data_IF_559991345119
#
_entry.id   IF_559991345119
#
_cell.length_a   1.000
_cell.length_b   1.000
_cell.length_c   1.000
_cell.angle_alpha   90.00
_cell.angle_beta   90.00
_cell.angle_gamma   90.00
#
_symmetry.space_group_name_H-M   'P 1'
#
loop_
_entity.id
_entity.type
_entity.pdbx_description
1 polymer ?
#
# COMPACT_ATOMS: atom_id res chain seq x y z
N UNK A 1 -35.65 -4.96 36.11
CA UNK A 1 -35.95 -6.25 35.77
C UNK A 1 -35.87 -6.51 33.62
N UNK A 2 -35.14 -6.58 33.14
CA UNK A 2 -34.81 -7.01 32.17
C UNK A 2 -33.40 -8.03 32.12
N UNK A 3 -33.95 -9.34 31.86
CA UNK A 3 -32.70 -10.60 32.09
C UNK A 3 -31.65 -10.38 31.06
N UNK A 4 -30.43 -10.85 31.79
CA UNK A 4 -28.98 -11.16 30.82
C UNK A 4 -29.41 -12.31 30.17
N UNK A 5 -29.17 -12.62 28.97
CA UNK A 5 -29.28 -14.10 28.42
C UNK A 5 -29.74 -14.10 26.92
N UNK A 6 -29.41 -12.83 26.35
CA UNK A 6 -29.89 -13.48 24.87
C UNK A 6 -28.43 -12.77 24.22
N UNK A 7 -27.76 -13.82 22.91
CA UNK A 7 -26.94 -12.72 22.11
C UNK A 7 -25.10 -13.14 22.35
N UNK A 8 -24.75 -14.06 22.99
CA UNK A 8 -23.32 -14.29 23.15
C UNK A 8 -22.85 -15.78 22.00
N UNK A 9 -23.91 -15.75 21.14
CA UNK A 9 -23.64 -16.80 20.64
C UNK A 9 -22.63 -16.56 19.19
N UNK A 10 -21.77 -16.82 18.72
CA UNK A 10 -20.89 -16.14 17.70
C UNK A 10 -21.15 -16.49 16.54
N UNK A 11 -21.19 -15.29 15.87
CA UNK A 11 -21.74 -15.41 14.38
C UNK A 11 -21.36 -16.61 13.59
N UNK A 12 -20.31 -17.02 13.87
CA UNK A 12 -19.45 -17.75 12.96
C UNK A 12 -19.79 -19.39 14.02
N UNK A 13 -20.55 -19.69 14.80
CA UNK A 13 -20.79 -20.97 15.16
C UNK A 13 -22.18 -21.50 14.26
N UNK A 14 -23.04 -21.05 13.90
CA UNK A 14 -23.28 -21.69 12.45
C UNK A 14 -22.98 -22.19 11.17
N UNK A 15 -21.92 -21.10 11.32
CA UNK A 15 -20.99 -21.37 9.95
C UNK A 15 -19.83 -22.22 9.95
N UNK A 16 -19.13 -23.09 11.33
CA UNK A 16 -18.61 -23.46 11.44
C UNK A 16 -19.12 -25.29 11.47
N UNK A 17 -20.46 -25.01 11.84
CA UNK A 17 -21.13 -26.17 11.68
C UNK A 17 -21.31 -26.76 10.67
N UNK A 18 -21.44 -25.74 9.25
CA UNK A 18 -21.57 -25.91 8.41
C UNK A 18 -20.81 -26.46 7.51
N UNK A 19 -19.14 -25.87 7.84
CA UNK A 19 -18.38 -26.02 7.25
C UNK A 19 -17.95 -27.75 7.71
N UNK A 20 -17.89 -27.92 9.11
CA UNK A 20 -18.21 -29.35 9.28
C UNK A 20 -19.27 -30.42 8.53
N UNK A 21 -20.25 -30.02 8.10
CA UNK A 21 -21.27 -30.66 6.92
C UNK A 21 -20.60 -30.72 5.62
N UNK A 22 -19.84 -29.63 4.93
CA UNK A 22 -19.48 -29.59 3.60
C UNK A 22 -18.40 -30.82 3.63
N UNK A 23 -17.04 -30.35 4.67
CA UNK A 23 -16.01 -31.53 4.60
C UNK A 23 -16.49 -33.13 5.08
N UNK A 24 -17.41 -33.22 5.53
CA UNK A 24 -17.98 -35.09 5.67
C UNK A 24 -18.42 -35.43 4.48
N UNK A 25 -19.45 -34.35 3.78
CA UNK A 25 -19.97 -34.58 2.45
C UNK A 25 -19.59 -34.03 1.15
N UNK A 26 -18.25 -35.02 0.85
CA UNK A 26 -17.36 -34.61 -0.48
C UNK A 26 -17.08 -35.53 -1.11
N UNK A 27 -17.29 -35.79 -2.50
CA UNK A 27 -17.23 -36.00 -3.78
C UNK A 27 -16.44 -37.53 -3.48
N UNK A 28 -15.42 -37.90 -2.83
CA UNK A 28 -14.47 -38.68 -2.83
C UNK A 28 -15.75 -39.76 -2.68
N UNK A 29 -16.60 -40.56 -2.09
CA UNK A 29 -17.52 -41.50 -2.24
C UNK A 29 -18.17 -41.89 -3.49
N UNK A 30 -18.57 -40.86 -4.29
CA UNK A 30 -18.84 -40.73 -5.33
C UNK A 30 -17.66 -41.37 -6.91
N UNK A 31 -17.00 -40.52 -6.41
CA UNK A 31 -15.58 -40.98 -7.27
C UNK A 31 -15.48 -42.68 -7.04
N UNK A 32 -15.25 -43.07 -5.84
CA UNK A 32 -15.10 -44.45 -5.46
C UNK A 32 -16.62 -45.77 -6.31
N UNK A 33 -17.69 -44.89 -6.34
CA UNK A 33 -18.83 -45.30 -6.96
C UNK A 33 -18.54 -45.71 -8.31
N UNK A 34 -17.75 -44.25 -8.99
CA UNK A 34 -17.62 -44.69 -10.32
C UNK A 34 -16.50 -45.55 -10.85
N UNK A 35 -15.37 -45.60 -9.87
CA UNK A 35 -14.18 -46.44 -10.26
C UNK A 35 -14.48 -48.14 -10.01
N UNK A 36 -15.93 -48.29 -9.23
CA UNK A 36 -16.28 -49.38 -9.22
C UNK A 36 -17.48 -49.69 -10.40
N UNK A 37 -17.92 -48.56 -10.97
CA UNK A 37 -18.85 -48.93 -12.23
C UNK A 37 -17.73 -49.37 -13.37
N UNK A 38 -16.72 -48.73 -13.45
CA UNK A 38 -15.81 -48.68 -14.57
C UNK A 38 -15.50 -50.05 -14.29
N UNK A 39 -14.87 -50.73 -12.46
CA UNK A 39 -14.67 -52.17 -12.82
C UNK A 39 -15.20 -53.15 -13.55
N UNK A 40 -16.82 -52.95 -12.28
CA UNK A 40 -17.96 -53.94 -13.42
C UNK A 40 -17.93 -53.96 -15.16
N UNK A 41 -17.94 -52.78 -15.28
CA UNK A 41 -18.26 -53.00 -17.22
C UNK A 41 -17.20 -53.06 -17.65
N UNK A 42 -15.53 -53.09 -16.72
CA UNK A 42 -15.00 -53.35 -17.90
C UNK A 42 -14.25 -55.39 -17.86
N UNK A 43 -14.80 -55.28 -16.46
CA UNK A 43 -14.96 -57.45 -16.21
C UNK A 43 -15.71 -57.37 -17.25
N UNK A 44 -17.07 -57.02 -17.07
CA UNK A 44 -18.48 -57.23 -18.09
C UNK A 44 -17.61 -57.64 -19.89
N UNK A 45 -16.96 -56.36 -20.35
CA UNK A 45 -16.71 -56.08 -21.45
C UNK A 45 -15.86 -57.69 -21.82
N UNK A 46 -14.58 -57.98 -20.43
CA UNK A 46 -13.57 -59.21 -20.74
C UNK A 46 -14.48 -60.14 -20.77
N UNK A 47 -15.48 -60.59 -20.10
CA UNK A 47 -16.54 -61.85 -20.12
C UNK A 47 -16.90 -62.12 -21.16
N UNK A 48 -17.30 -60.90 -22.07
CA UNK A 48 -18.19 -60.69 -22.64
C UNK A 48 -16.96 -61.24 -24.65
N UNK A 49 -16.11 -60.81 -24.30
CA UNK A 49 -14.92 -61.08 -25.22
C UNK A 49 -13.73 -62.15 -25.24
N UNK A 50 -14.58 -62.91 -23.89
CA UNK A 50 -13.78 -64.54 -23.81
C UNK A 50 -14.70 -65.47 -24.11
N UNK A 51 -15.80 -65.05 -24.07
CA UNK A 51 -17.23 -66.00 -24.24
C UNK A 51 -17.72 -65.86 -25.78
N UNK A 52 -17.81 -66.91 -26.58
CA UNK A 52 -18.34 -67.02 -27.56
C UNK A 52 -19.83 -66.86 -28.18
N UNK A 53 -20.30 -67.29 -26.56
CA UNK A 53 -21.89 -67.91 -26.65
C UNK A 53 -22.99 -66.69 -26.47
N UNK A 54 -23.26 -66.49 -27.35
CA UNK A 54 -24.35 -65.06 -27.11
C UNK A 54 -25.53 -64.95 -25.78
N UNK A 55 -25.98 -66.28 -25.53
CA UNK A 55 -26.45 -66.55 -24.94
C UNK A 55 -26.34 -66.46 -23.13
N UNK A 56 -24.98 -66.63 -23.13
CA UNK A 56 -23.97 -66.03 -21.69
C UNK A 56 -23.42 -64.57 -22.14
N UNK A 57 -23.46 -64.16 -23.15
CA UNK A 57 -23.21 -62.21 -22.83
C UNK A 57 -24.85 -61.67 -22.73
N UNK A 58 -25.87 -62.10 -23.11
CA UNK A 58 -27.24 -61.60 -22.53
C UNK A 58 -27.21 -62.17 -20.87
N UNK A 59 -27.10 -63.12 -20.20
CA UNK A 59 -26.81 -63.51 -19.16
C UNK A 59 -26.29 -61.94 -18.49
N UNK A 60 -24.61 -62.14 -18.94
CA UNK A 60 -24.11 -61.11 -18.25
C UNK A 60 -24.48 -59.44 -17.92
N UNK A 61 -25.01 -59.24 -18.83
CA UNK A 61 -25.69 -58.19 -19.43
C UNK A 61 -26.37 -58.12 -18.71
N UNK A 62 -27.22 -58.80 -18.44
CA UNK A 62 -29.14 -58.56 -17.26
C UNK A 62 -28.04 -58.89 -15.52
N UNK A 63 -27.48 -59.24 -15.32
CA UNK A 63 -27.19 -59.49 -14.23
C UNK A 63 -25.59 -57.95 -13.69
N UNK A 64 -25.34 -57.26 -14.79
CA UNK A 64 -25.17 -55.59 -14.52
C UNK A 64 -25.93 -54.96 -14.73
N UNK A 65 -26.92 -54.89 -15.16
CA UNK A 65 -28.11 -53.74 -14.83
C UNK A 65 -28.38 -53.62 -13.78
N UNK A 66 -28.54 -54.53 -12.76
CA UNK A 66 -29.09 -53.68 -11.44
C UNK A 66 -28.09 -53.12 -10.65
N UNK A 67 -26.71 -53.78 -10.78
CA UNK A 67 -25.88 -53.65 -9.50
C UNK A 67 -25.45 -51.64 -10.20
N UNK A 68 -25.46 -51.90 -11.87
CA UNK A 68 -25.40 -50.44 -12.01
C UNK A 68 -26.17 -49.36 -11.83
N UNK A 69 -27.43 -49.71 -12.05
CA UNK A 69 -28.73 -48.51 -11.65
C UNK A 69 -28.22 -48.21 -9.71
N UNK A 70 -28.14 -49.42 -9.17
CA UNK A 70 -27.80 -48.83 -7.48
C UNK A 70 -26.51 -48.20 -7.60
N UNK A 71 -25.35 -48.20 -8.36
CA UNK A 71 -24.21 -47.46 -7.99
C UNK A 71 -24.46 -46.05 -8.17
N UNK A 72 -24.88 -45.89 -9.69
CA UNK A 72 -25.39 -44.70 -9.94
C UNK A 72 -26.82 -43.90 -9.59
N UNK A 73 -27.81 -44.44 -8.89
CA UNK A 73 -28.54 -43.93 -7.65
C UNK A 73 -27.59 -43.66 -6.26
N UNK A 74 -26.60 -44.03 -5.93
CA UNK A 74 -25.55 -43.77 -4.96
C UNK A 74 -25.06 -42.70 -4.92
N UNK A 75 -24.46 -43.02 -6.42
CA UNK A 75 -23.46 -41.40 -7.00
C UNK A 75 -24.72 -40.16 -6.82
N UNK A 76 -25.72 -40.39 -7.38
CA UNK A 76 -27.22 -39.28 -7.61
C UNK A 76 -27.40 -38.89 -6.08
N UNK A 77 -27.45 -39.98 -4.92
CA UNK A 77 -27.64 -38.71 -3.95
C UNK A 77 -26.50 -38.42 -2.98
N UNK A 78 -25.33 -38.98 -3.41
CA UNK A 78 -23.96 -38.21 -2.59
C UNK A 78 -23.72 -36.50 -3.39
N UNK A 79 -24.34 -36.26 -4.93
CA UNK A 79 -24.13 -35.46 -5.64
C UNK A 79 -25.27 -34.45 -4.90
N UNK A 80 -26.53 -34.74 -4.64
CA UNK A 80 -27.26 -34.23 -4.18
C UNK A 80 -27.18 -33.83 -2.20
N UNK A 81 -26.63 -34.71 -1.17
CA UNK A 81 -25.86 -34.37 -0.14
C UNK A 81 -24.80 -33.32 -0.79
N UNK A 82 -24.01 -33.06 -1.15
CA UNK A 82 -23.26 -32.16 -1.52
C UNK A 82 -23.58 -30.85 -2.14
N UNK A 83 -24.42 -30.98 -2.82
CA UNK A 83 -25.30 -29.27 -2.84
C UNK A 83 -25.52 -28.92 -2.30
N UNK A 84 -26.58 -29.93 -1.01
CA UNK A 84 -27.08 -29.41 0.54
C UNK A 84 -26.29 -28.27 0.73
N UNK A 85 -24.82 -29.61 1.39
CA UNK A 85 -24.17 -28.87 2.10
C UNK A 85 -23.68 -27.16 1.67
N UNK A 86 -23.02 -27.31 0.43
CA UNK A 86 -22.70 -26.36 -0.25
C UNK A 86 -23.81 -25.19 -0.14
N UNK A 87 -24.84 -25.20 -0.68
CA UNK A 87 -26.21 -24.32 0.00
C UNK A 87 -25.61 -23.80 1.03
N UNK A 88 -26.06 -24.72 2.02
CA UNK A 88 -26.59 -24.57 3.72
C UNK A 88 -25.11 -23.74 4.03
N UNK A 89 -23.86 -23.78 3.64
CA UNK A 89 -22.38 -23.32 3.92
C UNK A 89 -22.60 -21.83 3.36
N UNK A 90 -23.13 -21.79 2.01
CA UNK A 90 -22.94 -20.53 1.05
C UNK A 90 -24.20 -19.44 1.95
N UNK A 91 -25.49 -19.51 2.33
CA UNK A 91 -26.37 -19.03 2.81
C UNK A 91 -25.96 -18.90 4.51
N UNK A 92 -25.30 -19.31 5.06
CA UNK A 92 -24.53 -19.65 6.64
C UNK A 92 -23.60 -18.07 6.90
N UNK A 93 -22.90 -18.31 5.33
CA UNK A 93 -21.89 -16.99 5.29
C UNK A 93 -22.25 -15.95 4.74
N UNK A 94 -23.37 -15.85 4.19
CA UNK A 94 -23.94 -14.30 3.52
C UNK A 94 -24.57 -13.86 5.15
N UNK A 95 -24.85 -14.57 5.99
CA UNK A 95 -25.38 -14.21 7.26
C UNK A 95 -24.80 -13.81 8.05
N UNK A 96 -23.37 -14.94 8.07
CA UNK A 96 -22.20 -14.24 8.87
C UNK A 96 -21.37 -12.98 8.52
N UNK A 97 -21.47 -13.17 7.57
CA UNK A 97 -20.67 -11.88 6.80
C UNK A 97 -21.68 -11.43 5.94
N UNK A 98 -22.62 -10.09 6.46
CA UNK A 98 -23.37 -9.13 5.21
C UNK A 98 -22.07 -8.50 4.57
N UNK A 99 -23.04 -8.26 3.29
CA UNK A 99 -22.44 -7.37 2.70
C UNK A 99 -22.47 -5.96 3.37
N UNK A 100 -21.63 -5.17 3.84
CA UNK A 100 -21.64 -4.11 4.44
C UNK A 100 -21.24 -3.15 3.27
N UNK A 101 -21.74 -2.07 2.88
CA UNK A 101 -21.32 -1.21 1.58
C UNK A 101 -20.18 -0.21 2.80
N UNK A 102 -19.00 0.06 2.36
CA UNK A 102 -17.95 1.06 3.16
C UNK A 102 -18.67 2.44 3.43
N UNK A 103 -18.73 2.88 4.39
CA UNK A 103 -19.55 4.24 5.00
C UNK A 103 -18.19 5.27 3.95
N UNK A 104 -19.08 5.74 2.86
CA UNK A 104 -18.61 6.63 2.01
C UNK A 104 -19.03 7.83 2.18
N UNK A 105 -20.05 8.48 2.88
CA UNK A 105 -20.97 8.95 2.55
C UNK A 105 -20.32 10.18 3.79
N UNK A 106 -19.36 10.57 4.12
CA UNK A 106 -19.12 11.76 4.62
C UNK A 106 -17.41 11.39 4.03
N UNK A 107 -16.94 11.99 2.90
CA UNK A 107 -16.06 12.50 2.14
C UNK A 107 -15.17 13.74 3.03
N UNK A 108 -14.76 13.39 4.40
CA UNK A 108 -14.08 14.19 5.06
C UNK A 108 -12.99 15.27 4.27
N UNK A 109 -11.99 14.97 3.49
CA UNK A 109 -11.48 15.60 2.30
C UNK A 109 -11.98 16.72 1.57
N UNK A 110 -13.60 16.15 0.97
CA UNK A 110 -14.07 17.27 0.10
C UNK A 110 -14.90 18.46 0.85
N UNK A 111 -14.73 18.57 2.28
CA UNK A 111 -14.76 19.77 2.90
C UNK A 111 -13.69 21.06 3.13
N UNK A 112 -12.31 20.20 2.99
CA UNK A 112 -10.70 20.60 3.00
C UNK A 112 -10.09 21.09 1.88
N UNK A 113 -11.01 21.56 0.83
CA UNK A 113 -9.91 21.48 -0.61
C UNK A 113 -8.09 22.41 -0.54
N UNK A 114 -8.81 23.49 0.17
CA UNK A 114 -7.33 24.30 0.74
C UNK A 114 -6.21 23.27 1.06
N UNK A 115 -6.61 22.64 2.29
CA UNK A 115 -5.53 21.94 3.01
C UNK A 115 -4.67 20.33 1.83
N UNK A 116 -6.12 20.38 1.16
CA UNK A 116 -5.46 18.79 -0.08
C UNK A 116 -4.22 19.75 -0.76
N UNK A 117 -4.55 21.02 -1.46
CA UNK A 117 -3.76 21.55 -2.36
C UNK A 117 -2.46 22.33 -1.76
N UNK A 118 -2.78 22.15 -0.57
CA UNK A 118 -1.68 22.65 0.08
C UNK A 118 -0.39 21.46 0.21
N UNK A 119 -0.94 20.24 0.60
CA UNK A 119 -0.42 19.12 0.77
C UNK A 119 0.24 18.22 -0.47
N UNK A 120 -0.47 18.60 -1.63
CA UNK A 120 -0.08 18.75 -2.92
C UNK A 120 1.02 19.63 -3.41
N UNK A 121 1.07 21.03 -3.19
CA UNK A 121 2.29 21.80 -2.90
C UNK A 121 3.19 20.88 -2.24
N UNK A 122 3.29 20.90 -1.50
CA UNK A 122 4.58 20.57 -0.59
C UNK A 122 4.90 19.15 -0.80
N UNK A 123 3.99 18.31 -1.52
CA UNK A 123 4.49 16.90 -1.64
C UNK A 123 5.09 17.33 -3.39
N UNK A 124 5.15 18.01 -3.89
CA UNK A 124 5.72 18.41 -5.36
C UNK A 124 6.77 18.97 -4.96
N UNK A 125 6.86 20.19 -4.15
CA UNK A 125 8.54 20.48 -3.53
C UNK A 125 9.18 19.46 -3.02
N UNK A 126 8.76 18.83 -2.29
CA UNK A 126 9.57 17.64 -1.80
C UNK A 126 10.17 16.48 -2.68
N UNK A 127 9.37 16.52 -4.08
CA UNK A 127 9.79 15.73 -4.98
C UNK A 127 10.86 16.09 -6.25
N UNK A 128 11.31 17.53 -5.64
CA UNK A 128 11.68 18.61 -6.44
C UNK A 128 11.08 18.84 -7.97
N UNK A 129 9.75 18.66 -7.86
CA UNK A 129 8.78 19.13 -9.25
C UNK A 129 9.06 21.08 -9.21
N UNK A 130 9.84 21.56 -8.92
CA UNK A 130 10.10 22.60 -8.23
C UNK A 130 9.01 24.05 -8.95
N UNK A 131 8.72 24.05 -10.66
CA UNK A 131 8.22 24.44 -11.53
C UNK A 131 6.50 23.81 -11.83
N UNK A 132 6.39 22.62 -11.46
CA UNK A 132 5.08 22.43 -11.44
C UNK A 132 4.30 22.95 -10.12
N UNK A 133 5.26 23.31 -8.84
CA UNK A 133 4.71 23.63 -7.63
C UNK A 133 4.13 24.45 -7.84
N UNK A 134 5.08 25.63 -8.43
CA UNK A 134 4.92 27.21 -8.56
C UNK A 134 3.82 27.52 -9.75
N UNK A 135 4.03 26.61 -10.67
CA UNK A 135 2.56 26.71 -11.35
C UNK A 135 1.22 26.13 -10.65
N UNK A 136 1.45 25.35 -9.82
CA UNK A 136 0.03 24.69 -9.31
C UNK A 136 -0.47 26.12 -8.16
N UNK A 137 0.83 26.35 -7.46
CA UNK A 137 0.44 27.64 -6.65
C UNK A 137 -0.15 28.70 -6.71
N UNK A 138 0.28 29.37 -8.21
CA UNK A 138 -0.65 30.23 -8.97
C UNK A 138 -1.84 30.34 -9.52
N UNK A 139 -1.71 28.49 -10.22
CA UNK A 139 -3.36 28.43 -10.56
C UNK A 139 -4.12 28.72 -9.19
N UNK A 140 -3.75 27.79 -8.05
CA UNK A 140 -4.68 27.96 -6.93
C UNK A 140 -5.03 29.18 -6.74
N UNK A 141 -3.88 30.12 -6.36
CA UNK A 141 -4.32 31.65 -6.06
C UNK A 141 -5.37 32.18 -6.84
N UNK A 142 -5.04 32.13 -8.79
CA UNK A 142 -5.77 32.46 -9.21
C UNK A 142 -7.07 32.19 -9.21
N UNK A 143 -7.61 30.09 -8.48
CA UNK A 143 -8.80 30.10 -8.47
C UNK A 143 -9.63 30.67 -7.63
N UNK A 144 -8.55 30.92 -6.28
CA UNK A 144 -9.49 31.60 -5.32
C UNK A 144 -9.98 32.59 -5.73
N UNK A 145 -8.80 33.53 -6.08
CA UNK A 145 -9.36 35.04 -6.80
C UNK A 145 -10.37 35.07 -7.70
N UNK A 146 -11.08 33.92 -8.59
CA UNK A 146 -12.26 34.09 -8.97
C UNK A 146 -13.03 33.51 -8.56
N UNK A 147 -13.31 32.48 -7.55
CA UNK A 147 -14.28 32.19 -6.95
C UNK A 147 -14.65 33.67 -6.11
N UNK A 148 -13.89 34.55 -5.52
CA UNK A 148 -14.05 35.41 -4.60
C UNK A 148 -14.92 36.73 -5.40
N UNK A 149 -14.03 36.66 -6.90
CA UNK A 149 -14.63 37.91 -7.65
C UNK A 149 -16.17 37.34 -7.96
N UNK A 150 -16.40 36.39 -8.02
CA UNK A 150 -17.72 35.51 -8.24
C UNK A 150 -18.77 35.68 -7.07
N UNK A 151 -18.42 35.76 -6.28
CA UNK A 151 -19.10 35.57 -5.01
C UNK A 151 -19.19 37.56 -4.64
N UNK A 152 -18.39 38.05 -5.13
CA UNK A 152 -18.54 39.94 -4.50
C UNK A 152 -19.03 40.40 -5.90
N UNK A 153 -19.62 39.98 -7.21
CA UNK A 153 -20.27 40.21 -7.85
C UNK A 153 -21.73 39.99 -7.41
N UNK A 154 -21.92 38.97 -7.17
CA UNK A 154 -23.22 38.78 -6.27
C UNK A 154 -24.04 39.81 -5.02
N UNK A 155 -22.32 40.13 -4.17
CA UNK A 155 -23.05 40.94 -2.91
C UNK A 155 -22.74 42.39 -3.13
N UNK A 156 -21.67 42.97 -4.52
CA UNK A 156 -21.97 44.39 -4.78
C UNK A 156 -23.14 44.78 -5.36
N UNK A 157 -24.44 44.23 -5.40
CA UNK A 157 -25.85 44.61 -6.05
C UNK A 157 -26.09 45.00 -4.51
N UNK A 158 -26.19 44.38 -3.63
CA UNK A 158 -26.70 44.50 -2.31
C UNK A 158 -26.71 45.67 -1.13
N UNK A 159 -24.98 46.56 -1.36
CA UNK A 159 -24.56 47.45 -0.45
C UNK A 159 -23.85 48.42 -1.10
N UNK A 160 -24.80 49.50 -1.00
CA UNK A 160 -24.14 51.01 -1.00
C UNK A 160 -24.72 51.31 -0.08
N UNK A 161 -24.82 51.36 1.40
CA UNK A 161 -25.28 52.16 2.38
C UNK A 161 -24.13 53.23 2.57
N UNK A 162 -24.84 54.24 3.49
CA UNK A 162 -24.44 55.47 3.33
C UNK A 162 -23.37 56.40 4.51
N UNK A 163 -22.65 55.06 4.98
CA UNK A 163 -21.67 55.74 5.96
C UNK A 163 -20.44 55.72 5.69
N UNK A 164 -20.10 55.30 4.38
CA UNK A 164 -18.62 55.92 4.71
C UNK A 164 -17.80 54.95 4.81
N UNK A 165 -18.01 53.72 5.42
CA UNK A 165 -16.55 53.23 6.62
C UNK A 165 -16.39 51.55 5.84
N UNK A 166 -15.46 51.14 5.03
CA UNK A 166 -15.46 49.88 4.22
C UNK A 166 -13.95 49.83 4.76
N UNK A 167 -13.68 49.51 6.24
CA UNK A 167 -12.44 48.74 6.72
C UNK A 167 -12.62 47.18 6.98
N UNK A 168 -13.07 46.62 5.58
CA UNK A 168 -12.68 45.57 5.66
C UNK A 168 -11.40 44.79 5.12
N UNK A 169 -11.13 44.40 6.42
CA UNK A 169 -9.59 44.26 6.41
C UNK A 169 -9.99 42.52 6.64
N UNK A 170 -9.37 42.11 5.56
CA UNK A 170 -9.87 40.63 5.37
C UNK A 170 -8.77 40.04 4.91
N UNK A 171 -8.10 38.64 5.22
CA UNK A 171 -7.15 37.70 5.20
C UNK A 171 -6.06 37.45 4.32
N UNK A 172 -5.68 38.31 4.44
CA UNK A 172 -4.30 38.50 3.00
C UNK A 172 -3.26 38.33 4.29
N UNK A 173 -3.25 38.44 5.41
CA UNK A 173 -2.21 37.58 6.40
C UNK A 173 -2.19 35.91 6.21
N UNK A 174 -3.17 35.44 5.65
CA UNK A 174 -2.76 33.76 6.09
C UNK A 174 -1.76 33.20 4.46
N UNK A 175 -2.78 34.21 3.56
CA UNK A 175 -1.92 33.79 2.22
C UNK A 175 -0.28 34.64 1.84
N UNK A 176 -0.21 35.63 2.56
CA UNK A 176 1.57 35.91 2.82
C UNK A 176 2.07 35.00 4.03
N UNK A 177 1.63 34.28 4.58
CA UNK A 177 2.44 33.11 4.95
C UNK A 177 2.31 32.08 4.30
N UNK A 178 1.37 31.14 3.51
CA UNK A 178 1.87 30.55 2.88
C UNK A 178 2.27 30.54 1.75
N UNK A 179 2.73 31.35 0.88
CA UNK A 179 3.57 32.05 -0.12
C UNK A 179 5.08 32.06 0.00
N UNK A 180 5.59 32.76 1.82
CA UNK A 180 6.84 32.89 2.32
C UNK A 180 6.78 31.61 2.89
N UNK A 181 6.11 30.68 3.51
CA UNK A 181 6.30 29.46 3.81
C UNK A 181 6.87 28.62 2.38
N UNK A 182 5.89 28.69 1.28
CA UNK A 182 6.71 27.39 0.04
C UNK A 182 8.03 28.21 -0.32
N UNK A 183 8.10 29.23 -0.51
CA UNK A 183 9.88 30.31 -1.00
C UNK A 183 10.86 29.31 0.01
N UNK A 184 10.43 29.25 1.45
CA UNK A 184 11.23 28.96 2.22
C UNK A 184 11.51 27.26 2.14
N UNK A 185 10.61 26.65 2.07
CA UNK A 185 10.73 25.48 1.73
C UNK A 185 11.25 24.89 0.45
N UNK A 186 11.07 25.90 -0.67
CA UNK A 186 11.73 25.84 -2.21
C UNK A 186 13.21 25.81 -1.95
N UNK A 187 13.67 27.10 -1.12
CA UNK A 187 14.88 27.43 -0.99
C UNK A 187 15.70 25.47 -0.11
N UNK A 188 14.74 25.28 0.51
CA UNK A 188 15.18 24.28 1.61
C UNK A 188 15.25 23.26 0.52
N UNK A 189 14.75 22.75 -0.19
CA UNK A 189 14.57 21.33 -1.08
C UNK A 189 15.67 21.52 -2.12
N UNK A 190 16.09 23.00 -2.82
CA UNK A 190 16.68 22.96 -3.53
C UNK A 190 18.32 23.26 -3.16
N UNK A 191 18.31 23.29 -1.92
CA UNK A 191 19.64 23.09 -1.01
C UNK A 191 19.68 21.65 -0.82
N UNK A 192 18.91 20.70 -0.82
CA UNK A 192 18.64 19.53 -0.25
C UNK A 192 19.16 18.91 -1.76
N UNK A 193 18.51 19.23 -3.15
CA UNK A 193 18.73 18.83 -4.36
C UNK A 193 20.32 19.08 -5.20
N UNK A 194 20.94 20.07 -4.24
CA UNK A 194 22.17 20.48 -4.62
C UNK A 194 23.03 19.54 -4.33
N UNK A 195 22.99 19.30 -2.83
CA UNK A 195 23.52 18.24 -2.16
C UNK A 195 23.77 17.02 -2.51
N UNK A 196 22.22 16.75 -2.92
CA UNK A 196 22.25 15.43 -3.85
C UNK A 196 23.14 15.05 -5.08
N UNK A 197 22.85 16.08 -5.75
CA UNK A 197 23.65 16.19 -7.03
C UNK A 197 24.91 16.17 -6.96
N UNK A 198 25.82 16.86 -6.12
CA UNK A 198 26.99 16.76 -5.50
C UNK A 198 27.81 14.98 -4.98
N UNK A 199 26.69 14.41 -4.05
CA UNK A 199 26.95 13.59 -3.53
C UNK A 199 27.05 12.58 -4.78
N UNK A 200 26.28 12.79 -6.23
CA UNK A 200 26.14 11.87 -7.27
C UNK A 200 27.75 11.63 -8.03
N UNK A 201 27.97 12.80 -7.55
CA UNK A 201 29.08 13.12 -8.46
C UNK A 201 30.42 12.85 -7.50
N UNK A 202 30.11 12.34 -5.94
CA UNK A 202 30.76 12.18 -5.27
C UNK A 202 31.71 13.01 -4.53
N UNK A 203 31.34 14.47 -4.58
CA UNK A 203 31.55 15.62 -3.87
C UNK A 203 30.87 15.41 -2.52
N UNK A 204 31.38 15.13 -1.47
CA UNK A 204 30.83 14.59 -0.09
C UNK A 204 30.55 16.74 0.38
N UNK A 205 32.02 17.01 0.16
CA UNK A 205 32.16 18.60 0.91
C UNK A 205 30.76 19.29 1.12
N UNK A 206 29.87 19.57 0.52
CA UNK A 206 28.93 20.40 0.39
C UNK A 206 27.31 20.24 1.64
N UNK A 207 27.49 18.23 1.75
CA UNK A 207 27.17 17.34 2.83
C UNK A 207 27.65 17.62 4.06
N UNK A 208 28.70 17.40 3.78
CA UNK A 208 29.37 17.80 5.34
C UNK A 208 29.25 18.98 6.04
N UNK A 209 29.36 20.16 5.36
CA UNK A 209 29.17 21.23 5.62
C UNK A 209 27.85 21.82 6.29
N UNK A 210 26.46 21.49 5.70
CA UNK A 210 25.33 21.13 5.91
C UNK A 210 25.37 20.25 6.63
N UNK A 211 25.43 19.43 6.90
CA UNK A 211 25.42 18.22 8.58
C UNK A 211 26.17 19.12 9.31
N UNK A 212 27.35 19.67 9.23
CA UNK A 212 27.74 20.42 10.24
C UNK A 212 26.69 21.26 11.10
N UNK A 213 26.53 22.49 9.97
CA UNK A 213 25.51 23.46 10.21
C UNK A 213 24.15 23.10 11.17
N UNK A 214 23.53 21.71 10.88
CA UNK A 214 22.30 21.33 11.31
C UNK A 214 22.86 20.56 12.23
N UNK A 215 24.33 20.17 12.69
CA UNK A 215 24.26 19.29 13.95
C UNK A 215 23.38 19.31 14.89
N UNK A 216 23.28 20.71 15.76
CA UNK A 216 22.36 20.46 17.11
C UNK A 216 21.12 19.82 16.93
N UNK A 217 20.50 20.28 15.94
CA UNK A 217 19.30 19.85 15.60
C UNK A 217 19.47 17.99 14.97
N UNK A 218 20.36 17.75 14.73
CA UNK A 218 20.52 16.20 14.09
C UNK A 218 21.05 15.22 15.38
N UNK A 219 21.60 15.95 16.40
CA UNK A 219 21.96 15.14 17.33
C UNK A 219 20.72 15.20 18.55
N UNK A 220 20.04 16.37 18.34
CA UNK A 220 18.48 16.01 19.32
C UNK A 220 17.82 14.94 18.60
N UNK A 221 17.73 14.99 17.13
CA UNK A 221 16.98 13.47 16.90
C UNK A 221 17.60 12.14 16.81
N UNK A 222 18.86 12.31 17.58
CA UNK A 222 19.95 10.98 17.44
C UNK A 222 20.53 10.81 16.25
N UNK A 223 20.63 11.16 15.31
CA UNK A 223 21.41 11.23 14.10
C UNK A 223 22.71 11.58 13.89
N UNK A 224 23.91 10.50 13.71
CA UNK A 224 25.13 10.73 13.90
C UNK A 224 25.34 11.04 12.03
N UNK A 225 24.68 11.44 10.84
CA UNK A 225 24.90 12.21 9.78
C UNK A 225 26.65 12.62 9.59
N UNK A 226 26.53 13.52 10.41
CA UNK A 226 28.01 14.17 10.15
C UNK A 226 29.39 13.82 10.49
N UNK A 227 29.10 12.30 11.37
CA UNK A 227 30.07 11.57 11.44
C UNK A 227 30.62 10.42 10.21
N UNK A 228 29.16 9.92 9.73
CA UNK A 228 29.47 8.87 8.65
C UNK A 228 29.76 9.52 7.09
N UNK A 229 29.50 10.36 7.54
CA UNK A 229 29.79 11.68 5.86
C UNK A 229 31.43 12.02 6.10
N UNK A 230 31.74 12.12 7.22
CA UNK A 230 33.29 12.30 7.44
C UNK A 230 34.25 11.46 7.62
N UNK A 231 33.52 10.12 8.00
CA UNK A 231 34.05 8.69 7.57
C UNK A 231 33.73 8.13 6.37
N UNK A 232 32.59 8.67 5.80
CA UNK A 232 32.95 8.32 4.27
C UNK A 232 33.99 8.73 3.50
N UNK A 233 33.83 10.30 3.62
CA UNK A 233 35.14 11.24 2.85
C UNK A 233 36.36 10.50 3.30
N UNK A 234 36.97 10.33 4.65
CA UNK A 234 38.36 10.08 4.99
C UNK A 234 38.98 7.98 4.20
N UNK A 235 37.67 7.15 4.46
CA UNK A 235 37.58 6.47 3.65
C UNK A 235 38.30 6.48 1.94
N UNK A 236 37.55 7.36 1.61
CA UNK A 236 37.13 7.38 -0.22
C UNK A 236 38.84 8.82 -0.15
N UNK A 237 38.85 9.31 0.57
CA UNK A 237 40.48 9.88 0.18
C UNK A 237 41.93 8.64 0.51
N UNK A 238 41.56 7.68 1.50
CA UNK A 238 42.44 6.56 1.96
C UNK A 238 42.85 6.21 1.03
N UNK A 239 41.74 5.47 -0.22
CA UNK A 239 41.98 4.31 -0.83
C UNK A 239 42.74 5.41 -2.61
N UNK A 240 42.73 6.71 -1.98
CA UNK A 240 44.04 7.20 -3.49
C UNK A 240 43.35 6.90 -4.65
N UNK A 241 44.16 7.98 -5.58
CA UNK A 241 43.87 8.22 -6.88
C UNK A 241 43.48 7.08 -7.57
N UNK A 242 44.26 5.58 -7.81
CA UNK A 242 43.66 4.41 -8.06
C UNK A 242 42.35 4.22 -7.77
N UNK A 243 41.39 4.09 -7.24
CA UNK A 243 40.20 3.82 -6.80
C UNK A 243 39.24 4.94 -6.72
N UNK A 244 39.64 6.23 -6.35
CA UNK A 244 38.92 7.51 -6.27
C UNK A 244 38.42 8.24 -7.34
N UNK A 245 39.86 8.33 -8.27
CA UNK A 245 39.79 8.90 -9.33
C UNK A 245 39.83 10.28 -9.63
N UNK A 246 40.45 10.96 -7.69
CA UNK A 246 41.03 11.83 -7.37
C UNK A 246 42.36 12.05 -8.07
N UNK A 247 42.80 13.75 -8.14
CA UNK A 247 44.11 13.74 -8.84
C UNK A 247 45.02 12.97 -7.65
N UNK A 248 46.52 12.76 -7.62
CA UNK A 248 47.48 12.41 -7.12
C UNK A 248 48.47 14.02 -6.44
N UNK A 249 47.61 14.24 -5.52
CA UNK A 249 48.18 15.33 -4.86
C UNK A 249 48.10 15.19 -3.28
N UNK A 250 48.56 15.98 -2.87
CA UNK A 250 48.79 16.16 -1.19
C UNK A 250 47.50 16.03 -0.79
N UNK A 251 46.57 16.14 -1.03
CA UNK A 251 45.27 16.03 -0.90
C UNK A 251 44.38 14.63 -0.76
N UNK A 252 44.85 14.18 -1.54
CA UNK A 252 44.51 12.44 -1.96
C UNK A 252 45.64 11.27 -1.30
N UNK A 253 45.15 10.26 -0.90
CA UNK A 253 45.98 8.91 -0.78
C UNK A 253 45.81 8.94 1.16
N UNK A 254 46.79 8.14 1.05
CA UNK A 254 47.05 8.16 2.58
C UNK A 254 47.52 9.31 3.51
N UNK A 255 48.44 10.71 3.27
CA UNK A 255 48.86 11.37 3.56
C UNK A 255 47.46 12.32 3.78
N UNK A 256 46.58 12.74 2.32
CA UNK A 256 45.41 13.67 2.57
C UNK A 256 44.55 12.86 3.05
N UNK A 257 44.34 11.98 3.60
CA UNK A 257 43.38 11.18 4.50
C UNK A 257 43.87 11.16 5.87
N UNK A 258 44.88 11.71 6.24
CA UNK A 258 45.50 11.48 7.71
C UNK A 258 45.57 13.45 7.88
N UNK A 259 45.86 14.02 7.20
CA UNK A 259 45.65 15.65 7.20
C UNK A 259 44.02 15.57 7.55
N UNK A 260 43.09 15.20 6.64
CA UNK A 260 41.38 15.75 6.83
C UNK A 260 41.52 14.87 8.04
N UNK A 261 42.01 13.56 8.53
CA UNK A 261 41.48 12.89 10.11
C UNK A 261 41.83 13.76 10.90
N UNK A 262 42.71 14.53 11.13
CA UNK A 262 42.95 15.40 12.09
C UNK A 262 42.62 16.54 12.44
N UNK A 263 41.93 17.58 11.22
CA UNK A 263 41.04 18.06 11.23
C UNK A 263 39.51 18.03 11.35
N UNK A 264 39.06 16.84 11.09
CA UNK A 264 37.62 16.88 10.85
C UNK A 264 37.00 15.90 12.18
N UNK A 265 37.93 14.87 12.59
CA UNK A 265 37.63 14.02 13.59
C UNK A 265 37.76 14.30 15.43
N UNK A 266 38.77 15.40 16.02
CA UNK A 266 38.62 15.74 16.91
C UNK A 266 37.80 16.22 17.32
N UNK A 267 36.87 16.50 16.82
CA UNK A 267 35.04 16.83 17.30
C UNK A 267 34.44 16.03 17.94
N UNK A 268 34.71 14.77 17.24
CA UNK A 268 34.13 13.41 17.48
C UNK A 268 34.33 12.49 18.63
N UNK A 269 35.72 12.86 19.28
CA UNK A 269 35.95 11.92 19.71
C UNK A 269 35.61 11.90 21.48
N UNK A 270 34.77 12.78 22.00
CA UNK A 270 33.83 12.94 23.37
C UNK A 270 32.55 11.94 22.67
N UNK A 271 32.31 11.43 21.80
CA UNK A 271 31.16 10.87 21.45
C UNK A 271 31.38 9.25 21.30
N UNK A 272 32.40 9.39 20.23
CA UNK A 272 32.68 8.11 19.51
C UNK A 272 33.94 7.20 19.49
N UNK A 273 34.71 8.10 20.95
CA UNK A 273 35.93 7.10 21.32
C UNK A 273 35.62 7.26 22.96
#
# INVERSE_FOLDING_TARGET
MAGPDEDTASPFAPLLVELARMRKSNLRAAIGDVDKIIDLLTNAREQVAADADGHRAGMAMTTLQNPVKAQLEAITNDLKEVTKAQKGFGKALDKALPQRELPMETDAMADHPALIDRAIAMHLLREGQFSVASTFLREEQEHRQQNESTTAMAHTISRIDEDGDDEMKRDDEADSDMQSLSEDLQDKFSEMYSILAQLKERNLTPAIEWARINNPRLEANGSNLEFELCKLQFVWLFKGHSQNGLPDDDHNGQLGALAYAQKHFARFQSRHL
#
